data_IF_553997537218
#
_entry.id   IF_553997537218
#
_cell.length_a   1.000
_cell.length_b   1.000
_cell.length_c   1.000
_cell.angle_alpha   90.00
_cell.angle_beta   90.00
_cell.angle_gamma   90.00
#
_symmetry.space_group_name_H-M   'P 1'
#
loop_
_entity.id
_entity.type
_entity.pdbx_description
1 polymer ?
#
# COMPACT_ATOMS: atom_id res chain seq x y z
N UNK A 1 16.36 1.13 13.68
CA UNK A 1 16.68 2.78 12.22
C UNK A 1 15.47 3.40 12.39
N UNK A 2 15.24 4.65 12.59
CA UNK A 2 14.13 5.42 12.10
C UNK A 2 13.48 5.69 10.65
N UNK A 3 12.69 5.09 10.36
CA UNK A 3 12.70 5.38 8.78
C UNK A 3 12.73 7.05 8.68
N UNK A 4 11.86 7.62 9.37
CA UNK A 4 12.00 9.21 9.52
C UNK A 4 13.43 10.26 9.13
N UNK A 5 14.34 9.15 9.41
CA UNK A 5 15.43 9.78 9.45
C UNK A 5 16.28 9.71 8.44
N UNK A 6 15.76 8.53 7.37
CA UNK A 6 16.11 8.47 5.87
C UNK A 6 15.20 8.61 4.95
N UNK A 7 14.16 9.61 5.28
CA UNK A 7 13.51 9.60 4.42
C UNK A 7 13.86 11.04 3.18
N UNK A 8 14.17 10.88 2.24
CA UNK A 8 14.31 12.27 0.82
C UNK A 8 12.95 13.00 1.12
N UNK A 9 12.90 13.70 1.05
CA UNK A 9 11.29 14.34 1.05
C UNK A 9 11.47 15.32 -0.26
N UNK A 10 11.98 15.46 -1.08
CA UNK A 10 12.16 15.78 -2.75
C UNK A 10 11.76 14.36 -3.26
N UNK A 11 11.33 12.92 -2.60
CA UNK A 11 10.63 12.23 -3.33
C UNK A 11 9.48 11.41 -2.96
N UNK A 12 8.78 11.69 -3.43
CA UNK A 12 7.12 11.27 -2.90
C UNK A 12 6.23 10.69 -4.02
N UNK A 13 5.53 9.75 -3.33
CA UNK A 13 4.13 9.47 -4.47
C UNK A 13 2.76 10.50 -3.74
N UNK A 14 2.41 10.89 -4.46
CA UNK A 14 0.95 11.29 -4.14
C UNK A 14 -0.21 10.84 -4.18
N UNK A 15 -1.44 10.41 -3.44
CA UNK A 15 -2.76 10.20 -3.43
C UNK A 15 -3.68 11.03 -3.06
N UNK A 16 -4.61 10.96 -3.67
CA UNK A 16 -5.94 11.33 -3.29
C UNK A 16 -6.31 11.18 -2.14
N UNK A 17 -6.99 12.40 -1.74
CA UNK A 17 -7.70 12.27 -0.29
C UNK A 17 -8.96 10.68 -0.02
N UNK A 18 -9.62 10.72 -0.99
CA UNK A 18 -10.52 9.57 -1.61
C UNK A 18 -10.89 8.88 -3.27
N UNK A 19 -10.79 8.12 -2.62
CA UNK A 19 -11.01 7.09 -4.19
C UNK A 19 -11.94 7.59 -5.20
N UNK A 20 -13.29 8.14 -4.90
CA UNK A 20 -13.91 8.75 -5.46
C UNK A 20 -13.48 9.64 -6.11
N UNK A 21 -12.62 10.51 -5.34
CA UNK A 21 -12.26 12.02 -5.59
C UNK A 21 -10.92 11.48 -7.13
N UNK A 22 -10.29 10.44 -6.80
CA UNK A 22 -9.35 10.04 -7.74
C UNK A 22 -10.38 9.17 -9.29
N UNK A 23 -11.59 8.82 -9.23
CA UNK A 23 -11.84 8.45 -10.15
C UNK A 23 -12.43 9.10 -10.66
N UNK A 24 -13.68 10.47 -9.94
CA UNK A 24 -13.24 11.82 -10.67
C UNK A 24 -12.05 12.70 -11.48
N UNK A 25 -11.17 12.70 -11.21
CA UNK A 25 -10.09 13.41 -11.33
C UNK A 25 -9.79 13.16 -12.78
N UNK A 26 -9.75 11.58 -12.86
CA UNK A 26 -9.72 10.93 -14.28
C UNK A 26 -11.12 10.49 -15.45
N UNK A 27 -12.07 10.76 -14.93
CA UNK A 27 -13.49 10.96 -16.10
C UNK A 27 -13.84 9.91 -15.84
N UNK A 28 -13.46 8.80 -14.72
CA UNK A 28 -13.52 7.38 -14.31
C UNK A 28 -15.18 6.89 -14.02
N UNK A 29 -15.97 6.76 -15.13
CA UNK A 29 -17.72 6.63 -14.64
C UNK A 29 -17.55 5.37 -13.71
N UNK A 30 -18.24 5.39 -12.74
CA UNK A 30 -18.62 4.62 -11.98
C UNK A 30 -18.91 3.10 -12.12
N UNK A 31 -19.88 3.12 -13.27
CA UNK A 31 -19.75 1.80 -13.94
C UNK A 31 -18.35 0.76 -14.81
N UNK A 32 -17.27 1.93 -14.99
CA UNK A 32 -16.18 1.29 -15.68
C UNK A 32 -15.47 0.62 -13.99
N UNK A 33 -15.58 1.35 -12.76
CA UNK A 33 -15.34 0.70 -11.87
C UNK A 33 -15.86 -0.48 -11.59
N UNK A 34 -17.37 -1.00 -11.64
CA UNK A 34 -17.86 -1.76 -11.40
C UNK A 34 -17.80 -3.20 -12.27
N UNK A 35 -17.66 -2.54 -13.71
CA UNK A 35 -17.50 -3.49 -14.57
C UNK A 35 -15.99 -3.11 -15.60
N UNK A 36 -14.96 -3.38 -14.87
CA UNK A 36 -13.73 -2.85 -15.48
C UNK A 36 -13.38 -3.47 -16.30
N UNK A 37 -13.36 -3.07 -18.01
CA UNK A 37 -12.22 -3.95 -18.91
C UNK A 37 -10.81 -4.22 -18.47
N UNK A 38 -10.41 -4.97 -19.25
CA UNK A 38 -9.24 -5.42 -19.32
C UNK A 38 -7.50 -4.41 -19.39
N UNK A 39 -8.86 -3.37 -20.87
CA UNK A 39 -7.43 -1.95 -20.97
C UNK A 39 -7.25 -1.11 -19.69
N UNK A 40 -8.18 -1.13 -18.01
CA UNK A 40 -8.02 -0.24 -17.08
C UNK A 40 -7.15 -1.02 -15.54
N UNK A 41 -6.43 -1.92 -16.19
CA UNK A 41 -5.74 -3.07 -15.05
C UNK A 41 -4.90 -1.78 -14.42
N UNK A 42 -4.31 -1.28 -15.03
CA UNK A 42 -3.23 -0.23 -14.78
C UNK A 42 -4.31 0.63 -13.75
N UNK A 43 -4.95 1.10 -14.16
CA UNK A 43 -5.82 2.06 -13.10
C UNK A 43 -6.27 1.22 -11.97
N UNK A 44 -6.61 -0.09 -11.79
CA UNK A 44 -7.60 -0.58 -10.81
C UNK A 44 -6.30 -0.64 -9.59
N UNK A 45 -5.10 -1.21 -10.56
CA UNK A 45 -3.49 -0.98 -9.47
C UNK A 45 -3.55 0.77 -8.30
N UNK A 46 -3.19 1.44 -9.77
CA UNK A 46 -3.60 2.74 -8.60
C UNK A 46 -4.66 3.43 -7.97
N UNK A 47 -5.88 2.75 -8.38
CA UNK A 47 -7.32 2.53 -7.65
C UNK A 47 -7.15 1.74 -5.87
N UNK A 48 -6.15 0.90 -5.95
CA UNK A 48 -6.21 -0.47 -5.37
C UNK A 48 -4.70 0.39 -4.38
N UNK A 49 -3.80 1.18 -4.93
CA UNK A 49 -3.03 1.53 -4.17
C UNK A 49 -3.09 2.61 -3.26
N UNK A 50 -4.11 3.85 -3.84
CA UNK A 50 -4.63 5.00 -3.01
C UNK A 50 -5.75 4.81 -2.10
N UNK A 51 -6.32 3.42 -1.91
CA UNK A 51 -6.70 2.81 -1.54
C UNK A 51 -6.67 2.54 0.34
N UNK A 52 -5.17 1.77 -0.43
CA UNK A 52 -4.08 1.48 0.76
C UNK A 52 -3.62 2.46 1.52
N UNK A 53 -3.15 3.12 1.06
CA UNK A 53 -2.80 4.36 1.45
C UNK A 53 -3.68 4.84 2.53
N UNK A 54 -4.87 5.62 2.33
CA UNK A 54 -6.06 5.92 3.25
C UNK A 54 -5.99 4.96 4.12
N UNK A 55 -6.18 3.73 4.40
CA UNK A 55 -6.69 2.96 4.74
C UNK A 55 -5.39 2.68 5.88
N UNK A 56 -3.94 3.09 5.52
CA UNK A 56 -2.69 3.34 6.38
C UNK A 56 -3.27 4.42 7.06
N UNK A 57 -3.31 5.23 6.61
CA UNK A 57 -3.06 6.52 7.12
C UNK A 57 -4.13 6.69 8.65
N UNK A 58 -5.33 6.11 7.80
CA UNK A 58 -6.49 6.65 8.74
C UNK A 58 -6.15 5.47 10.19
N UNK A 59 -5.70 4.13 9.97
CA UNK A 59 -5.05 3.65 11.12
C UNK A 59 -3.70 4.16 12.11
N UNK A 60 -3.40 5.09 11.25
CA UNK A 60 -2.67 5.59 12.46
C UNK A 60 -0.84 5.14 12.19
N UNK A 61 -0.52 4.92 10.87
CA UNK A 61 0.72 4.54 10.36
C UNK A 61 1.17 5.35 9.27
N UNK A 62 2.17 6.01 9.77
CA UNK A 62 2.80 6.71 8.62
C UNK A 62 3.99 6.03 7.49
N UNK A 63 2.85 5.86 6.63
CA UNK A 63 3.73 4.89 5.52
C UNK A 63 4.90 5.41 4.64
N UNK A 64 6.14 5.41 4.01
CA UNK A 64 6.65 5.67 3.42
C UNK A 64 7.19 5.10 1.93
N UNK A 65 7.54 4.90 0.75
CA UNK A 65 7.64 4.65 0.06
C UNK A 65 9.23 4.05 -0.27
N UNK A 66 9.61 2.78 -0.86
CA UNK A 66 11.41 3.18 -1.17
C UNK A 66 11.47 2.33 -2.48
N UNK A 67 12.37 2.70 -2.81
CA UNK A 67 13.08 2.36 -4.37
C UNK A 67 14.37 2.20 -4.44
N UNK A 68 15.21 1.40 -4.53
CA UNK A 68 16.36 0.97 -5.52
C UNK A 68 16.74 1.94 -6.63
N UNK A 69 17.95 2.02 -6.97
CA UNK A 69 18.45 2.33 -8.51
C UNK A 69 17.93 1.49 -9.49
N UNK A 70 16.82 1.87 -9.82
CA UNK A 70 16.01 0.82 -11.16
C UNK A 70 16.28 -0.73 -10.76
N UNK A 71 16.07 -1.05 -9.28
CA UNK A 71 16.42 -2.35 -9.25
C UNK A 71 14.93 -3.02 -8.81
N UNK A 72 14.38 -2.38 -7.88
CA UNK A 72 13.54 -2.75 -6.61
C UNK A 72 12.57 -1.26 -6.40
N UNK A 73 11.16 -1.54 -6.68
CA UNK A 73 10.88 -0.66 -5.52
C UNK A 73 9.34 -1.02 -4.59
N UNK A 74 8.80 -0.48 -3.55
CA UNK A 74 7.62 -1.16 -2.41
C UNK A 74 7.22 0.77 -2.32
N UNK A 75 6.09 0.15 -2.95
CA UNK A 75 4.97 1.33 -2.31
C UNK A 75 4.91 1.91 -1.56
N UNK A 76 4.49 0.56 -0.35
CA UNK A 76 4.29 0.87 1.34
C UNK A 76 5.54 0.18 1.90
N UNK A 77 6.20 1.06 3.19
CA UNK A 77 6.85 0.60 4.01
C UNK A 77 6.58 1.69 5.19
N UNK A 78 6.71 1.12 6.64
CA UNK A 78 6.61 1.89 7.50
C UNK A 78 6.48 0.98 8.60
N UNK A 79 7.03 1.77 10.08
CA UNK A 79 7.77 1.18 11.08
C UNK A 79 6.48 1.19 12.29
N UNK A 80 6.93 -0.12 12.42
CA UNK A 80 6.04 -0.97 13.99
C UNK A 80 6.54 0.04 15.14
N UNK A 81 5.88 -0.21 15.63
CA UNK A 81 5.53 0.42 17.47
C UNK A 81 7.58 -0.34 18.37
N UNK A 82 7.75 -1.57 17.35
CA UNK A 82 9.07 -1.78 17.99
C UNK A 82 10.15 -1.02 17.40
N UNK A 83 9.74 -0.34 16.34
CA UNK A 83 11.00 0.14 15.17
C UNK A 83 11.70 -1.13 14.22
N UNK A 84 10.92 -1.84 13.89
CA UNK A 84 10.77 -3.06 13.05
C UNK A 84 10.45 -2.19 11.33
N UNK A 85 11.24 -2.26 10.64
CA UNK A 85 10.47 -1.83 9.34
C UNK A 85 10.03 -3.19 8.51
N UNK A 86 8.75 -2.82 8.14
CA UNK A 86 7.51 -3.74 7.81
C UNK A 86 7.48 -3.35 6.53
N UNK A 87 7.30 -3.96 5.20
CA UNK A 87 6.91 -3.64 3.87
C UNK A 87 5.48 -4.00 3.82
N UNK A 88 4.82 -3.42 2.99
CA UNK A 88 3.19 -4.35 2.49
C UNK A 88 3.67 -4.54 1.34
N UNK A 89 3.80 -5.51 0.81
CA UNK A 89 4.36 -6.58 0.17
C UNK A 89 5.71 -7.35 -0.03
N UNK A 90 5.64 -8.56 -0.51
CA UNK A 90 7.10 -9.39 -0.24
C UNK A 90 7.81 -8.14 -0.66
N UNK A 91 9.12 -7.95 -0.06
CA UNK A 91 10.34 -7.16 -0.24
C UNK A 91 10.81 -8.60 -0.16
N UNK A 92 12.39 -8.18 -0.69
CA UNK A 92 13.54 -8.57 -0.62
C UNK A 92 13.90 -8.95 0.79
N UNK A 93 14.02 -7.88 1.62
CA UNK A 93 14.50 -7.87 2.76
C UNK A 93 14.30 -8.69 3.97
N UNK A 94 15.05 -8.92 4.73
CA UNK A 94 14.74 -10.34 5.88
C UNK A 94 14.06 -9.50 7.39
N UNK A 95 12.27 -8.69 7.22
CA UNK A 95 12.36 -8.15 8.09
C UNK A 95 11.35 -9.20 8.69
N UNK A 96 11.29 -8.95 10.31
CA UNK A 96 10.45 -10.10 11.34
C UNK A 96 9.44 -10.87 10.77
N UNK A 97 8.05 -9.92 9.76
CA UNK A 97 7.33 -10.46 8.88
C UNK A 97 7.30 -9.41 7.73
N UNK A 98 6.50 -9.05 6.96
CA UNK A 98 5.87 -8.75 5.80
C UNK A 98 4.49 -8.51 5.82
N UNK A 99 3.35 -7.74 5.55
CA UNK A 99 2.38 -8.01 5.24
C UNK A 99 1.95 -7.84 3.35
N UNK A 100 0.85 -8.81 3.34
CA UNK A 100 0.39 -9.23 1.91
C UNK A 100 -1.05 -8.47 1.49
N UNK A 101 -1.26 -7.65 0.95
CA UNK A 101 -2.65 -7.54 0.87
C UNK A 101 -3.38 -8.21 -0.19
N UNK A 102 -4.57 -8.61 -0.46
CA UNK A 102 -5.11 -9.64 -2.04
C UNK A 102 -6.09 -9.68 -1.43
N UNK A 103 -6.73 -10.02 -2.57
CA UNK A 103 -8.30 -10.90 -2.31
C UNK A 103 -8.33 -12.36 -1.85
N UNK A 104 -7.42 -12.69 -1.06
CA UNK A 104 -7.33 -14.07 -0.34
C UNK A 104 -7.65 -13.83 1.15
N UNK A 105 -8.47 -14.96 1.57
CA UNK A 105 -8.92 -14.52 2.65
C UNK A 105 -7.32 -14.62 3.99
N UNK A 106 -7.77 -13.98 5.22
CA UNK A 106 -6.70 -14.29 6.24
C UNK A 106 -5.74 -15.07 6.23
N UNK A 107 -4.79 -14.90 6.16
CA UNK A 107 -3.60 -16.17 6.65
C UNK A 107 -2.09 -15.36 7.20
N UNK A 108 -1.17 -16.61 7.67
CA UNK A 108 -0.01 -16.06 7.77
C UNK A 108 0.84 -17.41 7.30
N UNK A 109 1.92 -17.24 6.64
CA UNK A 109 2.76 -17.98 5.86
C UNK A 109 4.18 -17.51 5.85
N UNK A 110 5.24 -18.11 5.60
CA UNK A 110 6.42 -18.20 5.74
C UNK A 110 6.49 -16.05 5.87
N UNK A 111 6.02 -16.25 6.96
CA UNK A 111 6.44 -14.97 7.76
C UNK A 111 5.84 -13.79 6.86
N UNK A 112 4.97 -14.03 6.70
CA UNK A 112 3.57 -13.08 5.51
C UNK A 112 1.99 -13.20 6.22
N UNK A 113 2.18 -12.12 6.88
CA UNK A 113 0.63 -11.84 7.05
C UNK A 113 -0.38 -11.44 5.52
N UNK A 114 -1.09 -12.51 5.33
CA UNK A 114 -1.79 -11.59 4.48
C UNK A 114 -3.44 -11.44 4.98
N UNK A 115 -3.41 -10.20 3.97
CA UNK A 115 -4.93 -9.44 4.90
C UNK A 115 -5.42 -9.03 3.59
N UNK A 116 -7.01 -9.49 3.53
CA UNK A 116 -7.84 -9.31 2.31
C UNK A 116 -7.91 -7.37 2.24
N UNK A 117 -7.94 -6.90 1.23
CA UNK A 117 -8.01 -5.63 0.94
C UNK A 117 -9.01 -4.46 1.42
N UNK A 118 -10.08 -5.64 1.62
CA UNK A 118 -11.55 -4.90 2.06
C UNK A 118 -11.37 -4.87 4.44
N UNK A 119 -10.55 -5.43 4.48
CA UNK A 119 -10.19 -5.82 5.77
C UNK A 119 -8.98 -5.14 6.22
N UNK A 120 -8.40 -4.16 5.46
CA UNK A 120 -7.23 -3.43 5.97
C UNK A 120 -7.40 -2.33 7.05
N UNK A 121 -8.65 -2.33 7.49
CA UNK A 121 -8.85 -1.57 8.51
C UNK A 121 -8.69 -2.45 10.00
N UNK A 122 -8.80 -3.59 10.19
CA UNK A 122 -8.10 -4.21 10.99
C UNK A 122 -6.52 -4.18 11.67
N UNK A 123 -5.71 -3.56 10.74
CA UNK A 123 -4.17 -3.34 11.02
C UNK A 123 -4.00 -2.22 11.93
N UNK A 124 -3.35 -2.61 12.65
CA UNK A 124 -2.57 -1.44 13.74
C UNK A 124 -1.00 -1.03 13.32
N UNK A 125 -0.56 -0.11 14.32
CA UNK A 125 0.67 -0.10 14.09
C UNK A 125 1.62 -0.65 14.76
#
# INVERSE_FOLDING_TARGET
>A
MPLAAYADNNAFKVYMMDTGLLCSKFDIAANVVLNTPPSFDGFKGALAENYVMQALVTNGFSPYYWSSEGKAELDFVFQDRQGNIIPLDMSRFQPPYALRVSAKNFGYENNIKSVPLYALFCLRP
#
